data_IF_947238004386
#
_entry.id   IF_947238004386
#
_cell.length_a   1.000
_cell.length_b   1.000
_cell.length_c   1.000
_cell.angle_alpha   90.00
_cell.angle_beta   90.00
_cell.angle_gamma   90.00
#
_symmetry.space_group_name_H-M   'P 1'
#
loop_
_entity.id
_entity.type
_entity.pdbx_description
1 polymer ?
#
# COMPACT_ATOMS: atom_id res chain seq x y z
N UNK A 1 21.39 57.96 -7.73
CA UNK A 1 21.52 57.21 -9.19
C UNK A 1 22.14 56.29 -8.63
N UNK A 2 23.29 55.89 -7.96
CA UNK A 2 24.08 55.00 -7.74
C UNK A 2 23.72 53.93 -6.81
N UNK A 3 23.01 54.18 -5.46
CA UNK A 3 22.04 53.49 -4.66
C UNK A 3 20.92 52.63 -5.11
N UNK A 4 20.41 53.42 -6.60
CA UNK A 4 18.94 52.76 -7.33
C UNK A 4 19.89 51.75 -8.18
N UNK A 5 20.52 51.53 -8.73
CA UNK A 5 21.56 51.21 -9.62
C UNK A 5 21.72 49.97 -8.95
N UNK A 6 22.36 50.52 -8.37
CA UNK A 6 22.69 48.88 -6.87
C UNK A 6 21.79 48.00 -6.39
N UNK A 7 20.52 48.88 -6.18
CA UNK A 7 19.45 47.59 -5.20
C UNK A 7 19.32 47.19 -6.32
N UNK A 8 18.71 47.71 -8.20
CA UNK A 8 17.81 47.51 -8.83
C UNK A 8 18.79 46.42 -9.17
N UNK A 9 20.52 45.83 -9.44
CA UNK A 9 20.88 44.82 -9.39
C UNK A 9 20.99 43.46 -8.28
N UNK A 10 21.12 44.10 -7.16
CA UNK A 10 21.09 43.24 -6.14
C UNK A 10 19.75 42.19 -5.60
N UNK A 11 19.09 43.10 -5.97
CA UNK A 11 17.52 42.16 -5.72
C UNK A 11 17.24 40.80 -6.54
N UNK A 12 17.45 41.05 -7.89
CA UNK A 12 17.75 40.19 -8.60
C UNK A 12 18.20 38.45 -8.13
N UNK A 13 19.77 39.62 -7.88
CA UNK A 13 20.72 38.33 -7.84
C UNK A 13 20.73 37.68 -6.21
N UNK A 14 20.04 38.56 -5.31
CA UNK A 14 19.52 37.74 -3.82
C UNK A 14 18.81 36.83 -4.38
N UNK A 15 17.40 36.97 -4.96
CA UNK A 15 16.56 36.40 -5.53
C UNK A 15 16.86 34.78 -6.32
N UNK A 16 18.04 35.18 -7.16
CA UNK A 16 18.31 34.30 -7.52
C UNK A 16 19.06 32.88 -6.78
N UNK A 17 19.82 33.78 -5.88
CA UNK A 17 20.43 32.81 -4.92
C UNK A 17 20.06 32.60 -3.92
N UNK A 18 18.42 32.82 -3.37
CA UNK A 18 17.44 32.35 -2.49
C UNK A 18 16.86 31.21 -3.38
N UNK A 19 16.64 31.29 -4.63
CA UNK A 19 16.02 30.30 -5.22
C UNK A 19 16.90 28.71 -5.74
N UNK A 20 18.12 29.15 -6.05
CA UNK A 20 19.22 28.56 -5.74
C UNK A 20 19.06 27.98 -4.63
N UNK A 21 19.40 27.96 -3.76
CA UNK A 21 19.71 27.74 -2.37
C UNK A 21 18.40 26.88 -1.63
N UNK A 22 16.91 27.52 -2.08
CA UNK A 22 16.10 26.50 -1.87
C UNK A 22 16.07 25.11 -2.88
N UNK A 23 15.82 25.40 -4.18
CA UNK A 23 16.37 23.95 -4.60
C UNK A 23 17.49 23.40 -4.62
N UNK A 24 18.37 23.64 -3.79
CA UNK A 24 19.32 23.11 -3.78
C UNK A 24 18.70 22.16 -1.83
N UNK A 25 18.19 23.44 -1.15
CA UNK A 25 17.25 22.32 0.73
C UNK A 25 16.84 21.55 -0.15
N UNK A 26 15.75 21.69 -0.85
CA UNK A 26 14.53 20.83 -1.33
C UNK A 26 15.47 19.81 -1.89
N UNK A 27 16.34 19.47 -2.82
CA UNK A 27 17.00 18.29 -3.79
C UNK A 27 17.88 17.64 -2.61
N UNK A 28 18.47 18.25 -1.69
CA UNK A 28 18.85 17.37 -0.51
C UNK A 28 18.08 16.45 0.29
N UNK A 29 17.35 17.52 0.74
CA UNK A 29 15.90 16.42 1.88
C UNK A 29 15.00 15.77 0.88
N UNK A 30 15.42 15.59 -0.30
CA UNK A 30 13.60 14.83 -0.98
C UNK A 30 13.75 13.62 -0.56
N UNK A 31 12.99 13.07 -0.42
CA UNK A 31 12.30 11.69 -0.21
C UNK A 31 11.35 11.03 -0.86
N UNK A 32 11.55 9.64 -1.14
CA UNK A 32 10.43 8.81 -1.85
C UNK A 32 9.23 8.79 -1.05
N UNK A 33 8.10 9.44 -1.05
CA UNK A 33 7.03 8.79 -0.42
C UNK A 33 6.04 8.53 -1.12
N UNK A 34 5.37 7.08 -0.80
CA UNK A 34 4.44 6.68 -1.32
C UNK A 34 3.04 7.44 -1.43
N UNK A 35 2.83 8.03 0.05
CA UNK A 35 1.98 9.00 0.24
C UNK A 35 2.34 10.45 0.11
N UNK A 36 1.14 11.19 0.04
CA UNK A 36 1.95 12.54 0.33
C UNK A 36 2.07 12.96 1.71
N UNK A 37 3.16 13.33 2.78
CA UNK A 37 3.10 12.92 4.09
C UNK A 37 2.34 14.41 4.68
N UNK A 38 1.69 13.71 5.47
CA UNK A 38 0.67 14.66 6.39
C UNK A 38 -0.68 14.99 6.13
N UNK A 39 -1.27 14.08 4.81
CA UNK A 39 -2.08 14.66 4.13
C UNK A 39 -2.65 13.63 4.88
N UNK A 40 -4.20 14.27 5.35
CA UNK A 40 -5.32 13.98 6.02
C UNK A 40 -6.95 14.22 4.60
N UNK A 41 -6.92 13.09 4.69
CA UNK A 41 -8.19 13.02 3.42
C UNK A 41 -9.20 12.49 4.42
N UNK A 42 -10.15 13.63 4.23
CA UNK A 42 -12.16 12.23 4.45
C UNK A 42 -12.54 11.77 3.38
N UNK A 43 -13.02 10.52 3.48
CA UNK A 43 -13.18 9.20 2.94
C UNK A 43 -14.77 9.61 2.62
N UNK A 44 -15.84 9.72 1.83
CA UNK A 44 -17.48 9.14 1.65
C UNK A 44 -17.56 8.28 0.87
N UNK A 45 -17.41 6.77 1.16
CA UNK A 45 -17.37 6.00 0.43
C UNK A 45 -19.02 5.94 -0.18
N UNK A 46 -19.26 5.69 -1.22
CA UNK A 46 -20.41 5.89 -1.83
C UNK A 46 -21.58 4.71 -1.31
N UNK A 47 -22.68 5.47 -0.89
CA UNK A 47 -23.62 4.09 -0.08
C UNK A 47 -24.17 2.85 -1.40
N UNK A 48 -23.84 3.19 -2.39
CA UNK A 48 -24.55 2.38 -3.58
C UNK A 48 -23.79 0.86 -3.19
N UNK A 49 -22.51 2.04 -3.67
CA UNK A 49 -21.45 1.23 -4.00
C UNK A 49 -21.36 0.36 -3.20
N UNK A 50 -20.80 0.86 -1.94
CA UNK A 50 -20.27 0.19 -0.43
C UNK A 50 -21.72 0.37 0.77
N UNK A 51 -22.62 -0.39 0.94
CA UNK A 51 -23.67 -0.08 1.60
C UNK A 51 -23.59 -0.86 3.14
N UNK A 52 -22.20 -1.65 3.18
CA UNK A 52 -21.56 -2.27 4.41
C UNK A 52 -20.74 -1.39 4.81
N UNK A 53 -20.09 -0.54 4.58
CA UNK A 53 -19.14 0.68 4.94
C UNK A 53 -19.59 1.51 5.85
N UNK A 54 -18.50 2.24 6.42
CA UNK A 54 -19.08 3.75 7.12
C UNK A 54 -19.14 4.81 6.14
N UNK A 55 -20.08 6.09 6.33
CA UNK A 55 -20.43 6.56 5.23
C UNK A 55 -19.62 7.68 5.36
N UNK A 56 -18.78 7.52 6.43
CA UNK A 56 -17.43 8.22 6.56
C UNK A 56 -15.82 7.56 6.92
N UNK A 57 -14.85 7.98 6.37
CA UNK A 57 -13.63 7.44 6.47
C UNK A 57 -12.42 8.08 6.57
N UNK A 58 -11.93 8.06 7.78
CA UNK A 58 -10.05 8.73 7.47
C UNK A 58 -9.36 8.37 7.09
N UNK A 59 -8.42 8.75 6.18
CA UNK A 59 -7.46 8.48 6.12
C UNK A 59 -5.88 9.38 6.04
N UNK A 60 -5.11 8.94 7.21
CA UNK A 60 -3.87 9.94 7.65
C UNK A 60 -2.58 9.36 7.40
N UNK A 61 -1.91 10.61 6.53
CA UNK A 61 -0.79 10.03 6.36
C UNK A 61 0.14 10.39 7.23
N UNK A 62 1.41 9.80 8.02
CA UNK A 62 2.35 10.71 9.11
C UNK A 62 3.19 11.38 8.08
N UNK A 63 4.22 11.67 8.79
CA UNK A 63 5.46 12.10 8.42
C UNK A 63 6.52 11.34 7.23
N UNK A 64 6.61 10.23 7.50
CA UNK A 64 7.42 9.17 6.86
C UNK A 64 6.32 8.89 5.56
N UNK A 65 5.23 9.45 5.33
CA UNK A 65 4.37 9.34 4.13
C UNK A 65 4.01 7.77 4.14
N UNK A 66 3.43 7.61 5.21
CA UNK A 66 2.59 5.97 5.86
C UNK A 66 1.40 6.25 5.90
N UNK A 67 0.69 5.81 5.62
CA UNK A 67 -0.96 6.02 6.17
C UNK A 67 -0.63 5.15 7.82
N UNK A 68 -1.89 6.27 8.88
CA UNK A 68 -1.15 5.52 10.37
C UNK A 68 -0.61 6.87 10.93
N UNK A 69 -0.12 6.32 12.38
CA UNK A 69 -0.41 7.46 13.62
C UNK A 69 1.25 7.82 13.26
N UNK A 70 1.47 8.86 13.90
CA UNK A 70 3.03 9.55 13.45
C UNK A 70 3.43 8.74 14.19
N UNK A 71 4.76 8.86 13.68
CA UNK A 71 6.00 8.14 14.45
C UNK A 71 7.19 9.27 14.82
N UNK A 72 7.83 9.28 15.83
CA UNK A 72 8.50 10.09 16.35
C UNK A 72 10.40 9.00 15.89
N UNK A 73 11.24 9.93 15.33
CA UNK A 73 11.96 9.45 15.04
C UNK A 73 13.38 9.15 16.38
N UNK A 74 13.39 7.63 16.49
CA UNK A 74 14.62 7.77 17.55
C UNK A 74 13.79 7.30 18.70
N UNK A 75 12.45 6.71 18.84
CA UNK A 75 11.85 6.96 19.81
C UNK A 75 12.12 5.38 20.23
N UNK A 76 12.66 5.77 21.87
CA UNK A 76 12.75 4.64 22.46
C UNK A 76 11.91 3.46 22.85
N UNK A 77 12.16 2.20 22.29
CA UNK A 77 11.39 0.84 22.77
C UNK A 77 10.36 1.07 21.61
N UNK A 78 10.19 1.70 20.78
CA UNK A 78 9.36 1.47 19.34
C UNK A 78 9.86 0.26 18.38
N UNK A 79 8.19 -0.44 18.75
CA UNK A 79 8.33 -1.67 17.43
C UNK A 79 7.47 -1.41 16.21
N UNK A 80 8.44 -1.08 15.48
CA UNK A 80 8.13 -0.54 13.85
C UNK A 80 7.62 -1.69 12.32
N UNK A 81 6.27 -1.64 12.68
CA UNK A 81 6.22 -2.62 11.38
C UNK A 81 5.94 -2.20 10.18
N UNK A 82 6.41 -2.36 9.03
CA UNK A 82 5.66 -1.60 7.53
C UNK A 82 4.87 -2.76 6.79
N UNK A 83 3.51 -2.24 6.58
CA UNK A 83 2.81 -3.11 5.65
C UNK A 83 2.58 -2.87 4.06
N UNK A 84 2.87 -3.45 3.33
CA UNK A 84 2.89 -3.56 1.72
C UNK A 84 2.23 -4.29 0.72
N UNK A 85 1.49 -3.99 0.12
CA UNK A 85 0.52 -4.64 -0.99
C UNK A 85 -0.11 -3.57 -1.68
N UNK A 86 -1.25 -3.89 -2.40
CA UNK A 86 -2.39 -3.46 -2.85
C UNK A 86 -3.24 -2.61 -2.35
N UNK A 87 -4.25 -3.11 -3.05
CA UNK A 87 -5.47 -2.26 -2.41
C UNK A 87 -6.22 -2.82 -1.30
N UNK A 88 -6.12 -4.27 -0.76
CA UNK A 88 -6.04 -5.22 0.04
C UNK A 88 -5.60 -4.69 1.47
N UNK A 89 -4.25 -3.92 0.87
CA UNK A 89 -3.11 -3.56 2.08
C UNK A 89 -3.45 -1.96 2.12
N UNK A 90 -4.06 -1.22 1.08
CA UNK A 90 -4.40 0.23 1.29
C UNK A 90 -5.90 0.45 2.17
N UNK A 91 -6.81 -1.08 1.91
CA UNK A 91 -8.09 -0.66 2.61
C UNK A 91 -8.49 1.01 2.49
N UNK A 92 -8.36 1.51 1.25
CA UNK A 92 -8.83 2.97 1.00
C UNK A 92 -10.06 3.31 1.88
N UNK A 93 -11.29 2.47 1.21
CA UNK A 93 -12.71 2.94 1.86
C UNK A 93 -13.08 2.72 3.06
N UNK A 94 -11.97 1.92 4.01
CA UNK A 94 -12.44 1.65 5.40
C UNK A 94 -11.05 3.10 6.29
N UNK A 95 -12.75 3.07 7.39
CA UNK A 95 -11.94 4.49 8.29
C UNK A 95 -10.59 3.73 8.77
N UNK A 96 -9.72 4.35 9.39
CA UNK A 96 -7.87 4.28 9.59
C UNK A 96 -7.99 3.35 11.13
N UNK A 97 -8.87 3.28 11.65
CA UNK A 97 -8.69 2.40 12.97
C UNK A 97 -9.44 0.98 12.76
N UNK A 98 -10.20 1.45 11.84
CA UNK A 98 -11.13 0.22 10.93
C UNK A 98 -10.48 -0.98 10.24
N UNK A 99 -9.46 -0.45 9.43
CA UNK A 99 -8.23 -1.08 8.30
C UNK A 99 -7.60 -2.07 9.16
N UNK A 100 -7.42 -3.15 8.43
CA UNK A 100 -6.48 -4.38 9.19
C UNK A 100 -5.28 -3.87 9.54
N UNK A 101 -4.42 -3.14 9.14
CA UNK A 101 -3.03 -2.54 9.52
C UNK A 101 -3.29 -1.58 11.04
N UNK A 102 -4.50 -0.88 10.49
CA UNK A 102 -4.91 -0.12 11.85
C UNK A 102 -5.41 -1.02 13.06
N UNK A 103 -6.36 -2.12 13.08
CA UNK A 103 -6.58 -2.87 13.81
C UNK A 103 -5.06 -3.96 14.30
N UNK A 104 -4.43 -4.02 13.67
CA UNK A 104 -3.34 -4.89 14.03
C UNK A 104 -2.79 -3.92 15.29
N UNK A 105 -2.30 -2.60 14.74
CA UNK A 105 -1.87 -1.98 15.88
C UNK A 105 -1.80 -1.88 16.97
N UNK A 106 -3.49 -1.44 16.84
CA UNK A 106 -4.36 -1.76 18.54
C UNK A 106 -3.91 -2.71 19.48
N UNK A 107 -4.58 -3.69 18.27
CA UNK A 107 -3.80 -5.23 18.83
C UNK A 107 -2.89 -5.45 19.89
N UNK A 108 -1.35 -5.31 19.27
CA UNK A 108 -0.48 -5.13 19.38
C UNK A 108 -0.03 -4.36 20.65
N UNK A 109 -0.28 -2.91 20.96
CA UNK A 109 -0.42 -2.12 21.72
C UNK A 109 -0.62 -2.55 22.67
N UNK A 110 -1.64 -3.88 23.41
CA UNK A 110 -2.07 -4.36 24.26
C UNK A 110 -0.91 -4.85 25.09
N UNK A 111 -1.12 -4.27 26.44
CA UNK A 111 0.10 -4.41 27.46
C UNK A 111 0.82 -5.76 27.58
N UNK A 112 0.17 -6.55 27.68
CA UNK A 112 0.93 -8.16 27.12
C UNK A 112 1.68 -8.57 26.08
N UNK A 113 1.13 -7.77 25.09
CA UNK A 113 2.06 -7.91 23.85
C UNK A 113 2.98 -6.98 23.54
N UNK A 114 3.08 -5.95 24.27
CA UNK A 114 4.00 -5.13 24.43
C UNK A 114 4.97 -5.69 25.25
N UNK A 115 5.00 -6.23 26.28
CA UNK A 115 5.78 -7.13 27.17
C UNK A 115 6.27 -8.10 26.34
N UNK A 116 5.42 -8.74 25.62
CA UNK A 116 6.24 -9.90 24.57
C UNK A 116 7.04 -9.25 23.83
N UNK A 117 6.82 -8.08 23.25
CA UNK A 117 7.57 -7.72 21.90
C UNK A 117 8.73 -7.20 22.53
N UNK A 118 8.72 -7.17 23.75
CA UNK A 118 9.84 -6.14 24.62
C UNK A 118 9.74 -4.38 23.92
N UNK A 119 8.62 -4.06 23.61
CA UNK A 119 8.33 -2.84 23.47
C UNK A 119 7.44 -1.84 24.10
N UNK A 120 7.89 -0.42 23.94
CA UNK A 120 7.09 0.35 24.69
C UNK A 120 5.77 1.30 24.03
N UNK A 121 5.90 0.83 22.51
CA UNK A 121 4.80 0.81 21.76
C UNK A 121 4.90 0.71 20.71
N UNK A 122 3.89 0.02 19.73
CA UNK A 122 4.03 -0.58 18.42
C UNK A 122 3.04 0.61 17.10
N UNK A 123 4.46 0.81 16.02
CA UNK A 123 3.82 1.80 14.91
C UNK A 123 3.42 0.82 13.77
N UNK A 124 2.52 0.63 12.96
CA UNK A 124 2.03 0.17 12.01
C UNK A 124 1.43 0.81 10.89
N UNK A 125 3.08 1.66 10.12
CA UNK A 125 2.86 2.03 8.92
C UNK A 125 2.49 1.61 7.85
N UNK A 126 1.59 2.02 7.15
CA UNK A 126 0.55 1.15 5.60
C UNK A 126 1.16 2.31 4.57
N UNK A 127 2.08 1.17 3.05
CA UNK A 127 2.40 2.20 1.71
C UNK A 127 1.69 1.42 1.15
N UNK A 128 0.61 0.92 1.69
CA UNK A 128 -0.33 0.21 0.56
C UNK A 128 -0.67 1.04 -0.58
N UNK A 129 -0.78 0.43 -1.62
CA UNK A 129 -1.54 1.25 -2.93
C UNK A 129 -2.57 0.54 -3.45
N UNK A 130 -3.46 0.98 -4.38
CA UNK A 130 -4.57 0.42 -5.26
C UNK A 130 -4.02 0.21 -6.69
N UNK A 131 -4.23 -0.51 -7.35
CA UNK A 131 -3.27 -1.01 -8.71
C UNK A 131 -2.28 -0.64 -8.81
N UNK A 132 -1.81 -1.28 -8.32
CA UNK A 132 -0.27 -1.80 -8.31
C UNK A 132 -0.04 -3.28 -8.24
N UNK A 133 0.70 -4.23 -8.78
CA UNK A 133 0.96 -5.71 -8.84
C UNK A 133 2.66 -5.23 -8.14
N UNK A 134 3.09 -6.54 -8.13
CA UNK A 134 4.30 -7.06 -7.54
C UNK A 134 5.21 -6.38 -8.37
N UNK A 135 5.75 -5.57 -9.73
CA UNK A 135 6.88 -5.16 -10.10
C UNK A 135 6.76 -3.69 -9.52
N UNK A 136 5.60 -2.95 -9.57
CA UNK A 136 4.95 -1.48 -9.18
C UNK A 136 5.78 -1.72 -7.29
N UNK A 137 5.46 -2.65 -6.55
CA UNK A 137 6.21 -2.54 -5.28
C UNK A 137 7.37 -2.95 -4.75
N UNK A 138 8.06 -3.80 -6.19
CA UNK A 138 9.56 -3.96 -5.61
C UNK A 138 10.01 -2.67 -5.83
N UNK A 139 9.81 -1.72 -7.03
CA UNK A 139 10.25 -0.55 -7.05
C UNK A 139 10.01 0.48 -6.15
N UNK A 140 8.83 0.35 -5.51
CA UNK A 140 8.44 1.01 -4.20
C UNK A 140 9.09 0.73 -2.70
N UNK A 141 9.43 -0.33 -2.84
CA UNK A 141 10.40 -1.22 -1.57
C UNK A 141 11.74 -0.50 -2.02
N UNK A 142 12.50 -0.70 -3.29
CA UNK A 142 13.40 -0.31 -3.49
C UNK A 142 13.99 1.21 -3.22
N UNK A 143 12.99 2.24 -3.41
CA UNK A 143 13.45 3.45 -3.16
C UNK A 143 13.17 3.84 -1.32
N UNK A 144 11.97 3.10 -0.96
CA UNK A 144 11.71 3.71 0.05
C UNK A 144 11.99 3.34 1.47
N UNK A 145 12.56 1.45 1.75
CA UNK A 145 13.62 1.08 2.81
C UNK A 145 14.72 1.57 2.47
N UNK A 146 15.50 2.06 1.61
CA UNK A 146 16.82 2.58 2.37
C UNK A 146 16.59 4.09 2.98
N UNK A 147 15.52 4.37 3.41
CA UNK A 147 15.27 5.95 3.99
C UNK A 147 14.81 5.60 5.29
N UNK A 148 13.82 4.37 6.01
CA UNK A 148 13.76 4.04 7.00
C UNK A 148 15.12 3.63 7.78
N UNK A 149 15.06 3.43 8.81
CA UNK A 149 16.35 3.28 9.81
C UNK A 149 16.40 1.67 9.93
N UNK A 150 15.36 1.22 10.92
CA UNK A 150 15.10 -0.44 10.97
C UNK A 150 13.98 -0.49 11.05
N UNK A 151 13.54 -1.67 10.44
CA UNK A 151 12.34 -2.11 10.54
C UNK A 151 12.32 -3.45 11.59
N UNK A 152 11.26 -3.54 12.37
CA UNK A 152 11.08 -4.60 13.15
C UNK A 152 10.67 -5.86 12.64
N UNK A 153 9.25 -5.62 11.52
CA UNK A 153 9.09 -6.21 10.46
C UNK A 153 8.47 -5.45 8.90
N UNK A 154 8.34 -6.54 8.24
CA UNK A 154 7.44 -5.68 7.28
C UNK A 154 6.59 -7.30 6.83
N UNK A 155 5.28 -6.82 6.69
CA UNK A 155 3.88 -7.50 5.83
C UNK A 155 4.00 -7.09 4.57
N UNK A 156 3.56 -7.96 3.88
CA UNK A 156 3.92 -8.33 2.00
C UNK A 156 2.34 -9.43 1.94
N UNK A 157 1.47 -8.34 1.27
CA UNK A 157 0.31 -8.86 0.45
C UNK A 157 0.05 -8.42 -0.27
N UNK A 158 0.35 -9.48 -1.75
CA UNK A 158 0.38 -9.19 -2.71
C UNK A 158 0.02 -10.37 -3.97
N UNK A 159 -0.28 -9.67 -5.09
CA UNK A 159 -0.75 -11.14 -5.96
C UNK A 159 -1.63 -11.34 -7.06
N UNK A 160 -3.04 -10.45 -6.33
CA UNK A 160 -4.40 -10.02 -7.07
C UNK A 160 -4.21 -9.17 -7.93
N UNK A 161 -3.70 -7.95 -7.83
CA UNK A 161 -3.47 -7.03 -8.80
C UNK A 161 -2.54 -7.66 -9.96
N UNK A 162 -1.74 -8.05 -10.19
CA UNK A 162 -0.71 -8.98 -11.47
C UNK A 162 -1.82 -9.79 -11.98
N UNK A 163 -2.56 -10.28 -11.32
CA UNK A 163 -3.68 -11.08 -12.26
C UNK A 163 -4.35 -10.55 -12.73
N UNK A 164 -5.26 -8.99 -12.41
CA UNK A 164 -6.13 -8.33 -12.58
C UNK A 164 -5.60 -7.45 -13.90
N UNK A 165 -4.50 -7.08 -13.64
CA UNK A 165 -3.82 -6.21 -14.63
C UNK A 165 -3.60 -7.22 -15.98
N UNK A 166 -3.06 -8.41 -15.58
CA UNK A 166 -2.98 -8.73 -17.02
C UNK A 166 -3.81 -9.31 -18.04
N UNK A 167 -5.09 -9.41 -17.28
CA UNK A 167 -6.26 -9.84 -17.29
C UNK A 167 -6.89 -9.10 -18.37
N UNK A 168 -6.87 -7.82 -17.67
CA UNK A 168 -7.30 -6.04 -18.37
C UNK A 168 -6.78 -5.92 -19.82
N UNK A 169 -5.35 -6.67 -19.77
CA UNK A 169 -4.72 -6.39 -21.22
C UNK A 169 -4.98 -7.86 -22.08
N UNK A 170 -5.59 -8.54 -22.02
CA UNK A 170 -6.42 -9.66 -22.82
C UNK A 170 -5.42 -10.94 -22.44
N UNK A 171 -4.72 -10.41 -21.37
CA UNK A 171 -3.94 -12.27 -21.12
C UNK A 171 -2.80 -12.58 -21.84
N UNK A 172 -1.87 -11.26 -21.84
CA UNK A 172 -0.82 -11.32 -23.30
C UNK A 172 0.09 -12.35 -22.79
N UNK A 173 0.80 -12.80 -23.99
CA UNK A 173 1.68 -13.97 -23.56
C UNK A 173 3.20 -13.53 -23.00
N UNK A 174 3.45 -12.38 -23.00
CA UNK A 174 4.26 -11.33 -22.85
C UNK A 174 4.15 -9.94 -22.12
N UNK A 175 4.71 -8.88 -21.56
CA UNK A 175 4.80 -7.91 -21.16
C UNK A 175 4.19 -6.90 -21.72
N UNK A 176 2.71 -6.70 -22.54
CA UNK A 176 2.33 -5.73 -23.21
C UNK A 176 2.38 -4.22 -22.97
N UNK A 177 2.25 -3.94 -21.95
CA UNK A 177 2.60 -2.36 -21.22
C UNK A 177 4.16 -2.09 -20.69
N UNK A 178 4.10 -1.14 -20.62
CA UNK A 178 5.49 -0.31 -20.16
C UNK A 178 5.24 -0.72 -18.45
N UNK A 179 6.30 -1.12 -17.62
CA UNK A 179 6.20 -0.60 -16.30
C UNK A 179 5.57 0.88 -15.79
N UNK A 180 4.64 0.76 -14.82
CA UNK A 180 4.33 2.42 -14.73
C UNK A 180 5.42 3.16 -14.48
N UNK A 181 5.58 4.39 -14.43
CA UNK A 181 5.67 5.07 -14.58
C UNK A 181 6.60 5.79 -12.81
N UNK A 182 8.02 6.03 -12.13
CA UNK A 182 8.21 6.09 -11.04
C UNK A 182 7.33 6.81 -10.85
N UNK A 183 7.33 8.05 -11.45
CA UNK A 183 6.36 9.24 -11.17
C UNK A 183 4.72 9.04 -10.69
N UNK A 184 4.26 8.19 -11.62
CA UNK A 184 2.64 7.77 -10.32
C UNK A 184 2.44 6.33 -9.21
N UNK A 185 3.79 5.99 -8.89
CA UNK A 185 4.45 5.11 -7.58
C UNK A 185 4.38 6.17 -6.49
N UNK A 186 4.76 7.54 -6.83
CA UNK A 186 5.43 8.14 -5.35
C UNK A 186 4.35 9.65 -5.80
N UNK A 187 4.24 10.19 -4.43
CA UNK A 187 3.62 11.39 -4.50
C UNK A 187 4.36 12.63 -4.39
N UNK A 188 5.57 11.85 -3.86
CA UNK A 188 7.03 12.86 -3.90
C UNK A 188 8.13 11.72 -4.06
N UNK A 189 9.11 12.15 -5.11
CA UNK A 189 10.46 11.53 -5.73
C UNK A 189 11.66 12.42 -6.06
N UNK A 190 12.35 11.99 -5.35
CA UNK A 190 14.02 13.29 -5.84
C UNK A 190 13.67 13.68 -7.19
N UNK A 191 13.35 12.59 -8.41
CA UNK A 191 13.66 12.66 -9.29
C UNK A 191 12.89 13.44 -10.04
N UNK A 192 11.57 13.72 -9.42
CA UNK A 192 10.59 14.65 -10.12
C UNK A 192 11.00 15.97 -9.85
N UNK A 193 11.72 16.44 -8.66
CA UNK A 193 12.07 17.42 -8.19
C UNK A 193 10.66 18.27 -7.70
N UNK A 194 10.30 17.35 -6.95
CA UNK A 194 8.96 17.60 -6.51
C UNK A 194 7.89 18.32 -7.02
N UNK A 195 7.57 17.90 -8.06
CA UNK A 195 6.83 18.36 -9.38
C UNK A 195 6.86 19.52 -9.87
N UNK A 196 8.11 20.08 -9.27
CA UNK A 196 8.47 21.29 -10.23
C UNK A 196 8.46 20.93 -12.07
N UNK A 197 8.11 21.57 -12.56
CA UNK A 197 8.18 21.61 -13.97
C UNK A 197 9.06 23.01 -14.36
N UNK A 198 9.85 22.67 -15.75
CA UNK A 198 10.26 23.50 -15.63
C UNK A 198 9.89 24.81 -15.79
N UNK A 199 10.43 26.02 -15.52
CA UNK A 199 9.48 27.37 -15.42
C UNK A 199 9.22 27.51 -13.76
N UNK A 200 8.71 26.62 -13.19
CA UNK A 200 8.18 26.85 -11.71
C UNK A 200 9.18 26.78 -10.71
N UNK A 201 9.23 28.19 -9.72
CA UNK A 201 9.87 28.45 -8.90
C UNK A 201 9.90 27.24 -7.56
N UNK A 202 11.23 27.73 -7.22
CA UNK A 202 11.40 26.62 -5.51
C UNK A 202 11.22 27.40 -4.56
N UNK A 203 11.05 28.67 -4.54
CA UNK A 203 10.50 29.29 -3.53
C UNK A 203 9.36 29.12 -3.51
N UNK A 204 8.16 29.77 -4.44
CA UNK A 204 7.11 29.49 -4.47
C UNK A 204 6.46 27.59 -4.08
N UNK A 205 7.25 26.88 -4.47
CA UNK A 205 7.09 25.99 -3.81
C UNK A 205 6.90 25.97 -2.14
N UNK A 206 8.39 25.99 -1.47
CA UNK A 206 8.36 26.12 -0.33
C UNK A 206 7.33 26.94 0.54
N UNK A 207 6.81 28.07 -0.26
CA UNK A 207 5.61 28.95 0.45
C UNK A 207 4.98 28.13 0.51
N UNK A 208 4.51 27.53 -0.51
CA UNK A 208 2.98 26.75 -0.60
C UNK A 208 3.41 25.40 0.33
N UNK A 209 4.54 24.49 0.65
CA UNK A 209 4.34 23.34 1.46
C UNK A 209 4.11 24.46 3.28
N UNK A 210 4.75 25.63 3.44
CA UNK A 210 4.89 26.36 4.88
C UNK A 210 3.08 26.58 5.08
N UNK A 211 2.72 26.80 3.93
CA UNK A 211 1.43 27.36 4.05
C UNK A 211 0.02 26.01 3.82
N UNK A 212 0.33 24.95 3.52
CA UNK A 212 0.39 23.74 3.79
C UNK A 212 0.01 22.73 5.05
N UNK A 213 1.22 23.35 5.79
CA UNK A 213 1.79 22.91 6.86
C UNK A 213 1.58 23.72 8.24
N UNK A 214 0.44 25.02 7.74
CA UNK A 214 -0.34 26.20 8.72
C UNK A 214 -1.65 25.78 9.00
N UNK A 215 -1.80 25.46 7.50
CA UNK A 215 -3.22 25.58 7.13
C UNK A 215 -3.29 23.33 6.59
N UNK A 216 -3.62 22.96 7.77
CA UNK A 216 -4.22 21.24 8.13
C UNK A 216 -5.51 21.32 7.26
N UNK A 217 -5.56 21.39 5.74
CA UNK A 217 -6.65 20.94 5.25
C UNK A 217 -7.14 19.20 5.04
N UNK A 218 -8.40 19.04 5.63
CA UNK A 218 -8.68 17.87 5.85
C UNK A 218 -9.46 18.16 4.00
N UNK A 219 -8.56 17.02 2.85
CA UNK A 219 -9.11 16.92 1.95
C UNK A 219 -10.48 16.06 1.87
N UNK A 220 -11.56 16.33 0.94
CA UNK A 220 -12.71 15.30 1.26
C UNK A 220 -13.04 15.09 0.18
N UNK A 221 -13.21 13.42 -0.15
CA UNK A 221 -13.01 12.99 -1.63
C UNK A 221 -14.85 12.76 -1.20
N UNK A 222 -15.24 13.31 -1.85
CA UNK A 222 -16.91 12.68 -2.06
C UNK A 222 -16.65 11.76 -2.97
N UNK A 223 -17.70 10.97 -2.79
CA UNK A 223 -18.46 9.92 -3.67
C UNK A 223 -17.15 8.91 -4.02
N UNK A 224 -16.49 8.54 -2.90
CA UNK A 224 -15.37 7.51 -3.31
C UNK A 224 -16.06 6.35 -3.94
N UNK A 225 -15.53 5.80 -4.75
CA UNK A 225 -16.21 4.25 -5.32
C UNK A 225 -17.65 4.81 -5.96
N UNK A 226 -17.90 5.61 -6.67
CA UNK A 226 -19.01 5.51 -7.08
C UNK A 226 -18.97 5.13 -9.03
N UNK A 227 -18.11 5.18 -9.44
CA UNK A 227 -17.54 4.07 -10.64
C UNK A 227 -17.70 2.75 -10.24
N UNK A 228 -17.67 2.02 -9.35
CA UNK A 228 -17.76 0.66 -8.88
C UNK A 228 -19.54 0.30 -9.05
N UNK A 229 -20.42 1.05 -9.00
CA UNK A 229 -21.93 0.51 -9.27
C UNK A 229 -21.50 0.60 -11.18
N UNK A 230 -20.83 1.87 -11.93
CA UNK A 230 -20.88 1.29 -13.29
C UNK A 230 -20.23 -0.22 -13.57
N UNK A 231 -18.91 -0.10 -12.97
CA UNK A 231 -18.19 -1.16 -13.35
C UNK A 231 -19.00 -2.75 -13.02
N UNK A 232 -19.70 -2.78 -12.01
CA UNK A 232 -20.40 -4.14 -11.40
C UNK A 232 -21.78 -4.23 -12.91
N UNK A 233 -22.05 -3.11 -12.79
CA UNK A 233 -23.06 -3.29 -14.31
C UNK A 233 -22.54 -3.68 -15.79
N UNK A 234 -21.24 -3.18 -16.24
CA UNK A 234 -20.57 -3.43 -16.76
C UNK A 234 -20.56 -5.42 -16.97
N UNK A 235 -20.01 -5.67 -15.69
CA UNK A 235 -19.87 -6.87 -15.51
C UNK A 235 -21.30 -7.54 -15.51
N UNK A 236 -21.94 -7.35 -15.14
CA UNK A 236 -23.80 -8.09 -15.10
C UNK A 236 -23.99 -8.26 -16.84
N UNK A 237 -24.15 -7.18 -17.56
CA UNK A 237 -23.95 -7.15 -18.78
C UNK A 237 -23.42 -7.52 -20.04
N UNK A 238 -22.27 -8.31 -18.89
CA UNK A 238 -21.27 -8.58 -20.45
C UNK A 238 -21.99 -9.22 -21.41
N UNK A 239 -21.28 -8.66 -22.72
CA UNK A 239 -21.49 -9.44 -23.96
C UNK A 239 -21.20 -10.47 -24.28
N UNK A 240 -19.60 -11.40 -23.66
CA UNK A 240 -18.92 -12.24 -23.69
C UNK A 240 -18.25 -12.67 -22.54
N UNK A 241 -18.34 -13.67 -22.44
CA UNK A 241 -17.88 -14.53 -20.77
C UNK A 241 -16.80 -15.69 -21.13
N UNK A 242 -15.64 -15.27 -21.44
CA UNK A 242 -14.21 -16.43 -21.42
C UNK A 242 -14.53 -17.39 -20.63
N UNK A 243 -14.41 -18.22 -20.74
CA UNK A 243 -14.97 -19.64 -19.94
C UNK A 243 -13.36 -20.77 -20.28
N UNK A 244 -12.27 -19.88 -21.06
CA UNK A 244 -11.42 -20.90 -21.50
C UNK A 244 -10.00 -19.97 -20.61
N UNK A 245 -9.70 -21.02 -19.87
CA UNK A 245 -8.20 -20.71 -19.23
C UNK A 245 -6.78 -20.05 -19.95
N UNK A 246 -6.98 -18.86 -19.77
CA UNK A 246 -5.59 -17.85 -20.69
C UNK A 246 -4.04 -18.70 -20.33
N UNK A 247 -3.26 -18.82 -20.55
CA UNK A 247 -2.07 -19.89 -20.05
C UNK A 247 -0.79 -18.92 -19.20
N UNK A 248 -0.62 -18.89 -18.19
CA UNK A 248 -0.87 -18.06 -17.28
C UNK A 248 0.94 -18.38 -16.71
N UNK A 249 1.64 -19.19 -18.19
CA UNK A 249 3.13 -19.27 -17.69
C UNK A 249 3.85 -17.98 -17.63
N UNK A 250 3.56 -16.59 -18.22
CA UNK A 250 4.06 -15.53 -18.51
C UNK A 250 3.77 -14.64 -16.85
N UNK A 251 2.71 -14.34 -16.96
CA UNK A 251 2.48 -13.48 -15.89
C UNK A 251 2.96 -13.94 -14.12
N UNK A 252 2.75 -15.65 -14.28
CA UNK A 252 3.10 -16.67 -13.06
C UNK A 252 5.10 -16.31 -12.79
N UNK A 253 5.50 -16.11 -14.00
CA UNK A 253 7.04 -15.86 -13.97
C UNK A 253 7.36 -14.71 -13.67
N UNK A 254 7.07 -13.89 -14.48
CA UNK A 254 6.92 -12.04 -14.06
C UNK A 254 6.61 -11.64 -12.12
N UNK A 255 5.63 -12.20 -12.07
CA UNK A 255 5.44 -12.14 -10.38
C UNK A 255 6.58 -12.76 -9.87
N UNK A 256 6.86 -13.99 -10.14
CA UNK A 256 7.97 -14.79 -9.29
C UNK A 256 8.78 -13.84 -8.84
N UNK A 257 9.37 -13.27 -10.53
CA UNK A 257 10.71 -12.74 -10.47
C UNK A 257 10.92 -11.48 -9.80
N UNK A 258 9.92 -10.47 -9.90
CA UNK A 258 9.98 -9.38 -8.63
C UNK A 258 9.17 -9.49 -7.40
N UNK A 259 8.57 -10.93 -7.39
CA UNK A 259 8.13 -10.97 -5.83
C UNK A 259 9.55 -11.33 -4.87
N UNK A 260 10.04 -11.77 -5.74
CA UNK A 260 11.43 -12.65 -5.09
C UNK A 260 12.23 -11.62 -4.79
N UNK A 261 12.23 -10.29 -5.67
CA UNK A 261 13.36 -9.30 -5.40
C UNK A 261 12.91 -8.69 -4.39
N UNK A 262 11.62 -8.46 -4.12
CA UNK A 262 10.64 -7.79 -3.43
C UNK A 262 10.73 -8.30 -1.58
N UNK A 263 11.28 -9.67 -1.84
CA UNK A 263 11.25 -10.49 -0.60
C UNK A 263 12.82 -10.41 0.12
N UNK A 264 13.87 -10.05 -0.85
CA UNK A 264 15.37 -10.43 -0.87
C UNK A 264 15.33 -8.70 -0.27
N UNK A 265 14.90 -8.14 -0.92
CA UNK A 265 15.05 -6.37 0.24
C UNK A 265 14.38 -6.28 1.06
N UNK A 266 13.11 -7.02 1.86
CA UNK A 266 12.67 -6.41 2.48
C UNK A 266 13.16 -8.01 3.80
N UNK A 267 14.06 -9.20 3.54
CA UNK A 267 14.73 -9.56 4.56
C UNK A 267 15.86 -8.55 4.42
N UNK A 268 16.83 -7.82 4.09
CA UNK A 268 17.61 -6.81 4.25
C UNK A 268 17.46 -5.66 5.10
N UNK A 269 16.08 -5.75 5.32
CA UNK A 269 15.94 -4.32 5.83
C UNK A 269 15.02 -4.41 7.26
N UNK A 270 14.57 -5.52 7.44
CA UNK A 270 13.95 -5.83 8.96
C UNK A 270 13.81 -7.48 9.61
N UNK A 271 13.92 -7.15 11.09
CA UNK A 271 14.14 -8.48 11.87
C UNK A 271 13.32 -9.63 10.96
N UNK A 272 12.11 -9.32 10.70
CA UNK A 272 11.43 -10.17 10.61
C UNK A 272 10.77 -9.74 8.94
N UNK A 273 10.32 -10.52 8.47
CA UNK A 273 9.39 -10.75 7.13
C UNK A 273 8.01 -12.04 7.64
N UNK A 274 6.74 -10.95 7.03
CA UNK A 274 5.72 -12.22 7.06
C UNK A 274 5.18 -12.26 5.31
N UNK A 275 4.69 -12.81 4.84
CA UNK A 275 3.79 -13.09 3.53
C UNK A 275 3.07 -13.26 3.98
N UNK A 276 1.77 -12.98 3.33
CA UNK A 276 0.55 -13.06 3.41
C UNK A 276 -0.40 -13.33 2.31
N UNK A 277 -1.12 -14.43 1.96
CA UNK A 277 -1.66 -14.62 1.02
C UNK A 277 -3.17 -13.84 1.05
N UNK A 278 -3.17 -13.27 -0.64
CA UNK A 278 -4.12 -12.04 -0.37
C UNK A 278 -5.41 -13.34 -0.94
N UNK A 279 -6.38 -12.91 -0.10
CA UNK A 279 -7.40 -14.47 -0.13
C UNK A 279 -8.84 -13.29 -0.94
N UNK A 280 -9.63 -14.25 -1.38
CA UNK A 280 -10.48 -13.83 -1.94
C UNK A 280 -11.94 -14.71 -1.47
N UNK A 281 -13.08 -13.89 -1.74
CA UNK A 281 -14.04 -14.44 -2.35
C UNK A 281 -14.35 -15.57 -3.12
N UNK A 282 -14.30 -17.54 -2.40
CA UNK A 282 -14.49 -18.51 -3.56
C UNK A 282 -15.66 -18.85 -3.55
N UNK A 283 -15.83 -19.11 -4.84
CA UNK A 283 -17.37 -19.61 -5.17
C UNK A 283 -17.72 -20.88 -4.45
N UNK A 284 -18.63 -21.64 -4.91
CA UNK A 284 -19.41 -21.20 -5.49
C UNK A 284 -20.65 -19.52 -4.86
N UNK A 285 -21.02 -18.77 -6.17
CA UNK A 285 -21.69 -17.45 -5.27
C UNK A 285 -23.00 -17.61 -5.78
N UNK A 286 -23.44 -17.00 -4.65
CA UNK A 286 -24.99 -16.12 -4.87
C UNK A 286 -24.76 -15.13 -5.99
N UNK A 287 -26.16 -14.65 -6.10
CA UNK A 287 -26.86 -14.12 -7.07
C UNK A 287 -25.93 -12.40 -6.69
N UNK A 288 -25.97 -12.19 -5.39
CA UNK A 288 -25.98 -10.95 -4.72
C UNK A 288 -24.50 -10.50 -4.31
N UNK A 289 -23.94 -11.95 -4.18
CA UNK A 289 -22.83 -11.74 -4.36
C UNK A 289 -21.73 -11.68 -5.70
N UNK A 290 -22.28 -12.22 -6.58
CA UNK A 290 -22.04 -11.94 -8.19
C UNK A 290 -21.91 -10.23 -8.16
N UNK A 291 -23.23 -9.68 -7.67
CA UNK A 291 -23.36 -8.89 -8.50
C UNK A 291 -22.63 -7.67 -7.65
N UNK A 292 -21.65 -8.38 -6.55
CA UNK A 292 -20.50 -7.21 -6.20
C UNK A 292 -19.30 -6.93 -6.71
N UNK A 293 -19.20 -8.12 -7.99
CA UNK A 293 -17.98 -8.25 -8.72
C UNK A 293 -17.65 -7.50 -9.80
N UNK A 294 -16.57 -7.35 -10.16
CA UNK A 294 -16.35 -6.18 -11.30
C UNK A 294 -14.91 -6.57 -12.02
N UNK A 295 -14.39 -7.46 -11.37
CA UNK A 295 -12.62 -7.36 -11.74
C UNK A 295 -13.27 -8.80 -12.89
N UNK A 296 -11.94 -9.10 -13.90
CA UNK A 296 -11.96 -9.85 -14.74
C UNK A 296 -12.06 -9.81 -15.94
N UNK A 297 -11.90 -8.31 -16.22
CA UNK A 297 -12.61 -7.98 -17.40
C UNK A 297 -11.22 -7.50 -18.53
N UNK A 298 -11.16 -7.58 -19.75
CA UNK A 298 -10.60 -7.34 -20.45
C UNK A 298 -10.59 -5.91 -20.91
N UNK A 299 -9.98 -4.63 -20.23
CA UNK A 299 -10.18 -3.40 -20.55
C UNK A 299 -10.23 -2.57 -19.24
N UNK A 300 -10.39 -1.32 -19.02
CA UNK A 300 -10.45 -0.85 -17.71
C UNK A 300 -11.85 -0.57 -17.62
N UNK A 301 -12.75 -1.06 -16.53
CA UNK A 301 -14.04 -0.39 -16.70
C UNK A 301 -13.93 1.14 -15.91
N UNK A 302 -12.99 1.82 -15.32
CA UNK A 302 -12.96 2.89 -14.37
C UNK A 302 -12.65 3.87 -15.99
N UNK A 303 -12.18 3.38 -16.94
CA UNK A 303 -11.80 4.56 -17.87
C UNK A 303 -12.65 3.98 -19.42
N UNK A 304 -13.17 3.05 -19.58
CA UNK A 304 -13.71 2.68 -20.94
C UNK A 304 -14.74 1.63 -20.85
N UNK A 305 -15.54 1.06 -21.54
CA UNK A 305 -17.04 0.44 -21.61
C UNK A 305 -16.43 -0.79 -21.41
N UNK A 306 -16.59 -1.83 -20.75
CA UNK A 306 -15.85 -3.13 -20.67
C UNK A 306 -17.02 -4.00 -21.27
N UNK A 307 -16.93 -4.78 -22.52
CA UNK A 307 -18.14 -5.95 -22.40
C UNK A 307 -17.43 -7.45 -22.68
N UNK A 308 -16.23 -7.37 -22.50
CA UNK A 308 -15.89 -8.80 -21.89
C UNK A 308 -15.31 -9.28 -20.93
N UNK A 309 -15.15 -10.48 -20.47
CA UNK A 309 -15.01 -10.79 -19.12
C UNK A 309 -14.87 -12.18 -18.69
N UNK A 310 -13.58 -12.34 -18.11
CA UNK A 310 -13.20 -13.93 -18.12
C UNK A 310 -14.24 -14.49 -16.85
N UNK A 311 -14.59 -15.80 -16.85
CA UNK A 311 -15.45 -16.41 -15.67
C UNK A 311 -14.95 -16.27 -14.30
N UNK A 312 -15.79 -16.27 -13.36
CA UNK A 312 -14.77 -16.04 -12.19
C UNK A 312 -14.05 -17.13 -11.23
N UNK A 313 -14.36 -18.53 -12.58
CA UNK A 313 -13.57 -19.97 -11.48
C UNK A 313 -12.47 -19.85 -12.20
N UNK A 314 -12.13 -19.35 -13.60
CA UNK A 314 -11.07 -19.03 -14.14
C UNK A 314 -10.20 -17.57 -13.17
N UNK A 315 -10.68 -16.98 -13.03
CA UNK A 315 -10.19 -15.73 -12.18
C UNK A 315 -9.49 -16.62 -10.95
N UNK A 316 -10.90 -16.91 -10.18
CA UNK A 316 -10.08 -17.86 -8.64
C UNK A 316 -8.79 -18.67 -8.97
N UNK A 317 -8.80 -19.56 -9.96
CA UNK A 317 -7.98 -20.45 -10.27
C UNK A 317 -6.66 -19.91 -11.10
N UNK A 318 -6.47 -18.39 -11.11
CA UNK A 318 -5.52 -17.18 -11.78
C UNK A 318 -5.23 -17.24 -10.21
N UNK A 319 -5.52 -16.54 -9.23
CA UNK A 319 -5.72 -16.10 -8.11
C UNK A 319 -4.73 -17.30 -7.11
N UNK A 320 -5.35 -18.60 -7.06
CA UNK A 320 -4.71 -19.86 -6.45
C UNK A 320 -3.65 -20.03 -6.81
N UNK A 321 -2.99 -19.47 -7.94
CA UNK A 321 -2.18 -20.03 -9.10
C UNK A 321 -0.84 -19.07 -8.69
N UNK A 322 -1.15 -17.85 -8.28
CA UNK A 322 -0.38 -16.54 -8.38
C UNK A 322 0.09 -16.99 -6.62
N UNK A 323 -0.72 -16.92 -5.59
CA UNK A 323 -0.50 -17.76 -4.48
C UNK A 323 -0.11 -18.57 -4.30
N UNK A 324 0.15 -19.87 -4.96
CA UNK A 324 0.86 -20.73 -4.48
C UNK A 324 1.93 -20.15 -5.01
N UNK A 325 2.46 -19.43 -5.99
CA UNK A 325 3.84 -18.91 -6.14
C UNK A 325 4.19 -18.17 -5.47
N UNK A 326 3.53 -17.28 -4.67
CA UNK A 326 3.87 -16.80 -3.99
C UNK A 326 4.75 -17.25 -2.41
N UNK A 327 3.96 -18.35 -2.16
CA UNK A 327 3.98 -19.72 -1.14
C UNK A 327 5.60 -20.03 -1.21
N UNK A 328 5.75 -20.67 -2.76
CA UNK A 328 7.50 -21.15 -3.20
C UNK A 328 8.21 -20.34 -2.66
N UNK A 329 8.44 -19.13 -3.56
CA UNK A 329 8.98 -17.82 -3.69
C UNK A 329 9.47 -17.65 -1.75
N UNK A 330 8.52 -18.05 -1.07
CA UNK A 330 8.87 -17.71 -0.02
C UNK A 330 9.41 -18.45 1.02
N UNK A 331 9.09 -20.06 0.64
CA UNK A 331 9.53 -21.42 1.02
C UNK A 331 11.22 -21.15 0.55
N UNK A 332 11.31 -20.69 -0.59
CA UNK A 332 12.57 -21.00 -1.02
C UNK A 332 13.63 -19.65 -0.45
N UNK A 333 13.14 -18.87 -0.36
CA UNK A 333 13.53 -17.11 0.87
C UNK A 333 13.97 -17.84 2.37
N UNK A 334 12.76 -18.95 3.00
CA UNK A 334 13.12 -19.24 4.29
C UNK A 334 12.09 -17.95 4.88
N UNK A 335 11.14 -17.54 4.35
CA UNK A 335 10.09 -16.77 4.78
C UNK A 335 8.60 -17.38 5.39
N UNK A 336 8.56 -17.14 6.39
CA UNK A 336 7.09 -17.60 6.61
C UNK A 336 5.81 -16.95 6.03
N UNK A 337 5.03 -17.54 5.78
CA UNK A 337 3.47 -16.97 5.03
C UNK A 337 2.49 -17.31 5.82
N UNK A 338 1.45 -17.11 5.70
CA UNK A 338 -0.19 -17.13 6.19
C UNK A 338 -1.11 -17.01 5.03
N UNK A 339 -1.58 -18.46 4.95
CA UNK A 339 -2.83 -18.15 4.24
C UNK A 339 -4.32 -17.77 5.37
N UNK A 340 -4.64 -16.59 4.27
CA UNK A 340 -6.18 -16.30 5.39
C UNK A 340 -7.05 -17.16 4.80
N UNK A 341 -7.07 -17.66 3.44
CA UNK A 341 -8.33 -17.90 2.61
C UNK A 341 -9.47 -18.94 3.53
N UNK A 342 -9.13 -20.02 4.94
CA UNK A 342 -9.46 -20.87 5.28
C UNK A 342 -9.99 -20.01 6.70
N UNK A 343 -9.87 -18.37 6.87
CA UNK A 343 -10.41 -17.95 7.92
C UNK A 343 -11.38 -17.00 7.29
N UNK A 344 -11.51 -16.49 6.17
CA UNK A 344 -12.14 -15.50 5.94
C UNK A 344 -13.94 -16.49 5.46
N UNK A 345 -14.50 -17.10 6.36
CA UNK A 345 -15.32 -18.44 5.51
C UNK A 345 -16.73 -17.54 5.83
N UNK A 346 -17.17 -16.19 6.03
CA UNK A 346 -18.50 -15.51 6.25
C UNK A 346 -18.58 -14.76 5.21
N UNK A 347 -17.85 -14.91 3.89
CA UNK A 347 -18.05 -14.19 2.78
C UNK A 347 -18.95 -13.03 2.46
N UNK A 348 -19.74 -12.54 1.98
CA UNK A 348 -20.35 -11.40 2.15
C UNK A 348 -20.16 -10.35 3.47
N UNK A 349 -20.14 -10.83 4.64
CA UNK A 349 -19.54 -10.57 6.28
C UNK A 349 -18.15 -9.61 6.12
N UNK A 350 -17.41 -10.71 5.42
CA UNK A 350 -15.70 -10.47 5.60
C UNK A 350 -15.28 -9.52 4.58
N UNK A 351 -16.08 -9.75 2.88
CA UNK A 351 -15.67 -9.05 1.62
C UNK A 351 -17.28 -8.22 1.13
N UNK A 352 -16.19 -6.91 0.63
CA UNK A 352 -17.52 -5.94 0.18
C UNK A 352 -17.45 -6.44 -1.43
N UNK A 353 -16.90 -6.52 -1.51
CA UNK A 353 -16.26 -6.97 -3.17
C UNK A 353 -15.60 -8.78 -3.68
N UNK A 354 -14.63 -9.14 -4.75
CA UNK A 354 -14.33 -10.39 -4.72
C UNK A 354 -13.02 -10.02 -3.42
N UNK A 355 -12.66 -9.36 -3.34
CA UNK A 355 -11.11 -8.81 -2.27
C UNK A 355 -10.60 -8.32 -1.66
N UNK A 356 -11.53 -7.41 -1.24
CA UNK A 356 -11.38 -6.29 -0.52
C UNK A 356 -12.11 -6.51 1.02
N UNK A 357 -12.03 -6.14 1.85
CA UNK A 357 -12.07 -6.18 3.52
C UNK A 357 -13.35 -5.20 3.58
N UNK A 358 -14.51 -5.73 4.05
CA UNK A 358 -15.42 -5.52 5.35
C UNK A 358 -14.48 -4.85 6.68
N UNK A 359 -15.06 -4.30 7.73
CA UNK A 359 -14.35 -3.97 8.75
C UNK A 359 -14.48 -5.19 9.60
N UNK A 360 -15.67 -6.32 9.23
CA UNK A 360 -15.28 -7.13 9.88
C UNK A 360 -14.39 -8.09 9.55
N UNK A 361 -14.39 -8.62 7.90
CA UNK A 361 -13.26 -9.01 7.60
C UNK A 361 -11.68 -8.71 8.20
N UNK A 362 -11.13 -7.03 8.04
CA UNK A 362 -10.56 -6.34 8.59
C UNK A 362 -9.56 -6.70 9.99
N UNK A 363 -10.68 -7.27 10.90
CA UNK A 363 -10.19 -8.05 12.38
C UNK A 363 -9.75 -8.79 12.23
N UNK A 364 -10.87 -10.05 11.16
CA UNK A 364 -10.22 -11.32 11.01
C UNK A 364 -8.93 -11.49 10.39
N UNK A 365 -8.53 -10.80 9.58
CA UNK A 365 -7.09 -10.61 8.84
C UNK A 365 -6.06 -9.74 9.84
N UNK A 366 -6.63 -8.99 10.99
CA UNK A 366 -5.46 -8.61 12.17
C UNK A 366 -5.18 -9.43 13.15
N UNK A 367 -6.11 -10.44 13.51
CA UNK A 367 -6.12 -10.98 14.20
C UNK A 367 -4.81 -12.53 13.79
N UNK A 368 -5.23 -12.62 12.87
CA UNK A 368 -4.72 -13.90 11.98
C UNK A 368 -3.12 -13.64 11.90
N UNK A 369 -2.74 -12.44 11.60
CA UNK A 369 -0.99 -11.80 11.96
C UNK A 369 -0.98 -11.70 12.75
N UNK A 370 -1.45 -11.06 13.69
CA UNK A 370 -0.80 -10.63 15.15
C UNK A 370 -0.30 -12.17 15.56
N UNK A 371 -0.86 -13.19 15.14
CA UNK A 371 -0.62 -14.54 15.91
C UNK A 371 0.33 -15.31 15.00
N UNK A 372 0.47 -15.02 13.62
CA UNK A 372 1.36 -15.38 12.76
C UNK A 372 3.16 -14.74 13.23
N UNK A 373 2.97 -13.82 13.50
CA UNK A 373 4.07 -12.87 14.44
C UNK A 373 4.76 -13.65 15.21
N UNK A 374 4.03 -14.36 16.22
CA UNK A 374 4.25 -14.87 17.43
C UNK A 374 4.38 -14.35 18.63
N UNK A 375 3.71 -12.89 18.20
CA UNK A 375 3.33 -11.78 19.84
C UNK A 375 2.45 -12.95 20.86
N UNK A 376 3.05 -14.17 21.29
CA UNK A 376 2.53 -14.41 22.28
C UNK A 376 3.05 -15.24 23.39
N UNK A 377 4.54 -15.57 22.87
CA UNK A 377 5.39 -15.85 24.10
C UNK A 377 6.72 -14.95 23.79
N UNK A 378 6.86 -14.11 25.28
CA UNK A 378 8.81 -13.87 24.66
C UNK A 378 9.73 -14.80 24.31
N UNK A 379 10.03 -14.43 22.98
CA UNK A 379 11.37 -15.08 22.78
C UNK A 379 12.70 -14.78 23.43
N UNK A 380 13.07 -14.87 23.84
CA UNK A 380 14.75 -14.63 24.79
C UNK A 380 15.66 -14.19 23.77
N UNK A 381 15.12 -14.93 22.25
CA UNK A 381 16.68 -14.63 21.90
C UNK A 381 16.48 -13.91 20.60
N UNK A 382 15.22 -13.51 20.97
CA UNK A 382 14.47 -12.51 19.57
C UNK A 382 15.83 -11.64 19.20
N UNK A 383 16.10 -11.25 18.19
CA UNK A 383 17.44 -10.47 17.74
C UNK A 383 17.24 -8.56 18.30
N UNK A 384 15.87 -8.56 18.83
CA UNK A 384 15.85 -7.35 19.39
C UNK A 384 15.61 -7.51 20.88
N UNK A 385 15.19 -8.31 21.27
CA UNK A 385 15.94 -8.53 23.02
C UNK A 385 17.45 -9.25 23.09
N UNK A 386 18.22 -9.26 22.37
CA UNK A 386 19.69 -9.59 21.90
C UNK A 386 19.85 -8.10 21.98
N UNK A 387 19.89 -7.65 21.23
CA UNK A 387 20.04 -5.67 20.88
C UNK A 387 20.15 -4.87 22.25
N UNK A 388 18.53 -5.17 23.05
CA UNK A 388 18.21 -4.49 24.43
C UNK A 388 19.37 -5.34 25.25
N UNK A 389 19.63 -6.33 25.39
CA UNK A 389 20.64 -6.42 26.18
C UNK A 389 22.30 -6.66 25.94
N UNK A 390 22.56 -6.45 24.78
CA UNK A 390 24.08 -5.41 24.55
C UNK A 390 24.28 -4.36 24.72
N UNK A 391 23.00 -3.61 24.58
CA UNK A 391 22.86 -2.06 25.00
C UNK A 391 22.87 -1.64 26.21
N UNK A 392 22.51 -2.84 27.52
CA UNK A 392 22.29 -2.61 28.70
C UNK A 392 24.10 -3.03 29.43
N UNK A 393 24.34 -3.75 28.42
CA UNK A 393 25.96 -4.18 28.93
C UNK A 393 26.83 -3.23 28.76
N UNK A 394 26.42 -2.26 27.81
CA UNK A 394 27.51 -1.34 27.47
C UNK A 394 27.43 0.36 28.39
N UNK A 395 26.30 0.34 29.23
CA UNK A 395 26.25 1.39 30.05
C UNK A 395 26.23 0.79 31.81
#
# INVERSE_FOLDING_TARGET
MLWILVAALAAPALLLVAEASCRWWIRVRSRYYVWPPQARLEIRPDPEAFPELDRQARFHVNADGERGGEVVRGEDGLYRILTVGGSAVECFALDQPKTWPGVLEQLLNAPDRLYALGARRVHVGNVGHSGIGSPELDVILERILPQYGHLDAIIVMVGASDIYHWLEQGAPPSRAAPPVPEEMLFSCHPQQRFGWKPGAWALAEIARRLRRSWFRRVDVKERTGAWFVGARRMRAEAKEVLTTMPDPTFVLRDFQHHFHRLLSRAKTHADRVLVVHQPWLEGPYTAEEAAKFWHGGVGRPWKETVTVYYDLEIVNRLLALVQARAGQVADGLGVPHLDLLPLLTQRSRHYYDHDHFTPVGAIVVAHAIAAALGVGRPDPNSPRQLRNRSAMRAT
#
